data_IF_553918340197
#
_entry.id   IF_553918340197
#
_cell.length_a   1.000
_cell.length_b   1.000
_cell.length_c   1.000
_cell.angle_alpha   90.00
_cell.angle_beta   90.00
_cell.angle_gamma   90.00
#
_symmetry.space_group_name_H-M   'P 1'
#
loop_
_entity.id
_entity.type
_entity.pdbx_description
1 polymer ?
#
# COMPACT_ATOMS: atom_id res chain seq x y z
N UNK A 1 21.74 -17.28 1.12
CA UNK A 1 21.05 -17.13 -0.19
C UNK A 1 19.83 -16.09 0.42
N UNK A 2 19.77 -15.26 -0.19
CA UNK A 2 18.84 -14.30 -0.48
C UNK A 2 17.74 -15.19 -0.86
N UNK A 3 16.43 -14.44 0.00
CA UNK A 3 15.27 -15.59 -0.64
C UNK A 3 14.50 -14.41 -1.80
N UNK A 4 14.25 -15.56 -2.77
CA UNK A 4 13.73 -15.21 -4.15
C UNK A 4 12.19 -14.51 -3.51
N UNK A 5 12.28 -13.07 -3.56
CA UNK A 5 10.88 -12.00 -3.30
C UNK A 5 9.63 -12.45 -4.56
N UNK A 6 9.05 -13.21 -3.70
CA UNK A 6 7.83 -13.22 -4.76
C UNK A 6 7.10 -12.25 -4.75
N UNK A 7 7.02 -11.18 -5.33
CA UNK A 7 5.91 -9.85 -5.47
C UNK A 7 4.57 -10.40 -6.10
N UNK A 8 4.16 -11.53 -6.55
CA UNK A 8 3.10 -11.81 -7.29
C UNK A 8 1.83 -11.78 -6.49
N UNK A 9 1.02 -10.27 -6.68
CA UNK A 9 -0.13 -10.33 -6.14
C UNK A 9 -1.26 -11.20 -6.86
N UNK A 10 -1.93 -12.22 -5.91
CA UNK A 10 -3.02 -12.81 -6.79
C UNK A 10 -4.03 -12.11 -7.25
N UNK A 11 -4.45 -12.48 -8.18
CA UNK A 11 -5.64 -11.71 -9.03
C UNK A 11 -7.08 -11.36 -7.87
N UNK A 12 -7.79 -12.13 -6.92
CA UNK A 12 -8.57 -12.27 -6.60
C UNK A 12 -8.30 -11.34 -5.24
N UNK A 13 -7.41 -10.64 -4.52
CA UNK A 13 -6.48 -9.84 -3.86
C UNK A 13 -6.66 -8.60 -4.49
N UNK A 14 -5.83 -8.07 -5.95
CA UNK A 14 -6.31 -6.79 -6.40
C UNK A 14 -7.23 -7.30 -7.00
N UNK A 15 -8.66 -7.38 -7.27
CA UNK A 15 -9.99 -7.14 -7.24
C UNK A 15 -10.61 -6.69 -6.16
N UNK A 16 -10.07 -7.39 -4.61
CA UNK A 16 -10.52 -6.96 -3.51
C UNK A 16 -10.01 -5.65 -3.50
N UNK A 17 -8.85 -5.60 -3.32
CA UNK A 17 -8.11 -4.05 -3.19
C UNK A 17 -9.49 -3.26 -4.15
N UNK A 18 -9.44 -2.87 -5.30
CA UNK A 18 -10.53 -2.24 -6.15
C UNK A 18 -11.40 -2.08 -5.76
N UNK A 19 -12.20 -3.22 -5.74
CA UNK A 19 -13.56 -2.99 -4.81
C UNK A 19 -13.69 -2.51 -3.32
N UNK A 20 -12.56 -2.60 -2.65
CA UNK A 20 -12.86 -1.98 -1.86
C UNK A 20 -12.39 -0.05 -1.40
N UNK A 21 -11.67 0.17 -2.58
CA UNK A 21 -11.41 1.42 -3.14
C UNK A 21 -12.21 1.94 -3.32
N UNK A 22 -13.24 1.51 -4.40
CA UNK A 22 -14.42 1.69 -4.69
C UNK A 22 -15.46 2.11 -3.79
N UNK A 23 -15.61 1.45 -2.92
CA UNK A 23 -16.69 1.24 -1.63
C UNK A 23 -16.11 2.40 -0.60
N UNK A 24 -14.98 3.15 -0.59
CA UNK A 24 -14.07 4.11 0.23
C UNK A 24 -14.28 5.08 -0.23
N UNK A 25 -14.73 5.23 -1.51
CA UNK A 25 -15.31 6.84 -2.58
C UNK A 25 -16.35 7.04 -2.34
N UNK A 26 -17.01 8.08 -2.64
CA UNK A 26 -17.79 8.83 -2.85
C UNK A 26 -18.47 7.95 -4.33
N UNK A 27 -19.65 7.60 -4.55
CA UNK A 27 -20.14 7.09 -5.94
C UNK A 27 -19.91 7.35 -6.89
N UNK A 28 -19.91 7.82 -7.87
CA UNK A 28 -20.21 8.63 -8.98
C UNK A 28 -19.96 7.59 -10.30
N UNK A 29 -20.15 8.18 -11.28
CA UNK A 29 -20.65 7.22 -13.04
C UNK A 29 -18.45 7.46 -13.44
N UNK A 30 -17.92 6.75 -13.13
CA UNK A 30 -17.07 6.21 -14.23
C UNK A 30 -15.97 6.37 -13.24
N UNK A 31 -16.42 5.98 -11.78
CA UNK A 31 -15.08 5.63 -10.52
C UNK A 31 -14.31 4.46 -11.02
N UNK A 32 -15.24 2.98 -11.39
CA UNK A 32 -14.55 1.63 -11.49
C UNK A 32 -13.44 2.35 -12.53
N UNK A 33 -13.75 2.81 -13.43
CA UNK A 33 -12.74 3.08 -14.59
C UNK A 33 -11.61 3.76 -14.01
N UNK A 34 -11.96 5.38 -14.07
CA UNK A 34 -11.03 5.74 -13.19
C UNK A 34 -10.13 5.21 -12.20
N UNK A 35 -10.09 4.11 -11.50
CA UNK A 35 -9.65 3.63 -10.10
C UNK A 35 -8.78 2.45 -11.04
N UNK A 36 -9.39 1.92 -12.36
CA UNK A 36 -8.25 1.03 -13.65
C UNK A 36 -6.99 1.73 -13.79
N UNK A 37 -7.75 2.50 -14.10
CA UNK A 37 -6.64 3.98 -15.11
C UNK A 37 -5.57 4.48 -13.71
N UNK A 38 -6.12 4.63 -12.97
CA UNK A 38 -4.90 4.80 -11.72
C UNK A 38 -3.80 3.91 -11.27
N UNK A 39 -4.54 2.23 -11.31
CA UNK A 39 -3.58 1.34 -11.08
C UNK A 39 -3.04 1.18 -11.94
N UNK A 40 -3.13 1.06 -13.41
CA UNK A 40 -2.42 0.89 -14.51
C UNK A 40 -1.73 2.38 -14.56
N UNK A 41 -1.46 3.63 -14.31
CA UNK A 41 -0.96 4.49 -14.59
C UNK A 41 0.39 4.00 -12.88
N UNK A 42 0.07 3.68 -11.89
CA UNK A 42 0.69 3.04 -11.20
C UNK A 42 1.65 1.51 -11.14
N UNK A 43 1.26 1.23 -11.90
CA UNK A 43 1.82 -0.07 -12.66
C UNK A 43 3.25 0.21 -13.27
N UNK A 44 2.62 1.20 -14.07
CA UNK A 44 3.58 1.95 -15.35
C UNK A 44 4.64 2.68 -14.60
N UNK A 45 4.63 3.09 -13.32
CA UNK A 45 6.02 3.74 -12.61
C UNK A 45 7.08 3.14 -11.93
N UNK A 46 6.51 1.47 -11.95
CA UNK A 46 7.56 0.60 -11.42
C UNK A 46 8.32 0.01 -12.28
N UNK A 47 9.58 -0.37 -11.98
CA UNK A 47 10.64 -0.95 -12.90
C UNK A 47 10.27 -2.65 -13.70
N UNK A 48 9.35 -2.96 -13.04
CA UNK A 48 8.55 -4.32 -13.56
C UNK A 48 7.69 -3.89 -14.53
N UNK A 49 6.64 -2.66 -14.02
CA UNK A 49 5.48 -1.89 -15.41
C UNK A 49 4.17 -3.01 -14.69
N UNK A 50 4.38 -3.39 -13.42
CA UNK A 50 2.94 -4.88 -13.08
C UNK A 50 2.08 -4.07 -12.08
N UNK A 51 1.26 -4.63 -11.98
CA UNK A 51 0.13 -4.25 -10.91
C UNK A 51 0.48 -4.40 -9.56
N UNK A 52 0.93 -6.20 -9.96
CA UNK A 52 1.70 -6.81 -8.47
C UNK A 52 3.07 -5.98 -8.00
N UNK A 53 3.67 -5.26 -8.67
CA UNK A 53 4.68 -4.83 -8.71
C UNK A 53 4.18 -3.17 -7.48
N UNK A 54 3.49 -2.81 -8.61
CA UNK A 54 2.71 -1.11 -7.77
C UNK A 54 2.18 -1.42 -6.49
N UNK A 55 1.05 -2.86 -6.24
CA UNK A 55 0.42 -3.08 -4.90
C UNK A 55 1.85 -3.38 -4.01
N UNK A 56 2.52 -4.19 -4.34
CA UNK A 56 3.58 -4.85 -3.33
C UNK A 56 4.24 -3.89 -3.01
N UNK A 57 4.67 -2.73 -3.04
CA UNK A 57 5.44 -1.16 -3.03
C UNK A 57 4.96 -1.09 -2.13
N UNK A 58 3.13 -0.75 -1.93
CA UNK A 58 2.50 0.18 -1.23
C UNK A 58 2.13 -0.66 -0.05
N UNK A 59 2.26 -1.96 -0.13
CA UNK A 59 2.23 -2.56 1.13
C UNK A 59 3.57 -2.66 1.88
N UNK A 60 4.70 -2.37 1.16
CA UNK A 60 6.18 -2.33 1.69
C UNK A 60 5.99 -1.18 2.72
N UNK A 61 5.44 -0.21 1.72
CA UNK A 61 5.78 1.56 2.24
C UNK A 61 4.97 1.46 3.40
N UNK A 62 3.85 1.03 3.59
CA UNK A 62 2.50 1.28 4.65
C UNK A 62 3.12 0.42 6.04
N UNK A 63 3.81 -0.48 5.82
CA UNK A 63 4.74 -1.69 6.90
C UNK A 63 5.47 -0.75 7.19
N UNK A 64 6.90 -0.34 6.42
CA UNK A 64 7.94 0.70 6.95
C UNK A 64 7.14 1.78 7.45
N UNK A 65 5.90 2.31 7.29
CA UNK A 65 5.45 3.87 7.78
C UNK A 65 5.28 3.19 9.53
N UNK A 66 4.58 1.96 9.59
CA UNK A 66 3.90 2.11 11.07
C UNK A 66 5.37 1.38 11.79
N UNK A 67 6.24 1.02 11.52
CA UNK A 67 7.07 0.51 12.15
C UNK A 67 8.23 1.76 12.48
N UNK A 68 8.45 2.82 11.43
CA UNK A 68 8.82 4.51 12.02
C UNK A 68 8.12 4.90 13.48
N UNK A 69 6.62 4.73 13.12
CA UNK A 69 5.94 5.41 14.14
C UNK A 69 6.51 4.33 15.53
N UNK A 70 6.34 3.43 15.32
CA UNK A 70 6.92 2.37 16.50
C UNK A 70 8.05 2.82 17.14
N UNK A 71 9.21 3.29 16.40
CA UNK A 71 10.62 3.42 16.33
C UNK A 71 10.54 5.03 16.98
N UNK A 72 9.70 6.03 16.65
CA UNK A 72 9.39 7.34 17.45
C UNK A 72 8.51 7.30 18.37
N UNK A 73 7.91 6.69 18.87
CA UNK A 73 7.38 5.62 20.31
C UNK A 73 8.20 5.42 21.40
N UNK A 74 9.29 4.52 21.11
CA UNK A 74 10.09 4.16 21.45
C UNK A 74 11.52 4.98 22.27
N UNK A 75 11.51 6.22 21.45
CA UNK A 75 12.45 7.32 21.89
C UNK A 75 12.21 8.28 22.55
N UNK A 76 10.60 8.35 22.55
CA UNK A 76 9.84 9.61 23.86
C UNK A 76 10.56 8.93 24.79
N UNK A 77 11.39 9.72 25.66
CA UNK A 77 11.61 9.31 26.95
C UNK A 77 10.84 9.67 27.96
N UNK A 78 10.13 8.89 28.59
CA UNK A 78 9.08 9.26 29.77
C UNK A 78 9.17 10.45 30.25
N UNK A 79 7.98 11.26 29.63
CA UNK A 79 8.00 12.69 29.83
C UNK A 79 6.36 12.15 30.77
N UNK A 80 7.08 11.64 32.14
CA UNK A 80 6.36 12.32 33.07
C UNK A 80 7.26 11.56 34.18
N UNK A 81 7.89 11.82 34.88
CA UNK A 81 8.96 11.95 36.34
C UNK A 81 9.18 13.25 36.38
N UNK A 82 8.60 14.25 38.22
CA UNK A 82 8.75 14.83 38.29
C UNK A 82 7.43 15.93 38.02
N UNK A 83 7.18 16.29 39.09
CA UNK A 83 6.89 16.61 40.37
C UNK A 83 5.71 16.09 40.89
#
# INVERSE_FOLDING_TARGET
MEPKITYIVGDDLIAGVVAAAIWSEKRRFGLSQDMLRALNRGAAKTERGTTSAFLFRAMVDRLLEEYHALEAEKQEPSKQHGE
#
